data_IF_955058881195
#
_entry.id   IF_955058881195
#
_cell.length_a   1.000
_cell.length_b   1.000
_cell.length_c   1.000
_cell.angle_alpha   90.00
_cell.angle_beta   90.00
_cell.angle_gamma   90.00
#
_symmetry.space_group_name_H-M   'P 1'
#
loop_
_entity.id
_entity.type
_entity.pdbx_description
1 polymer ?
#
# COMPACT_ATOMS: atom_id res chain seq x y z
N UNK A 1 -15.38 -14.80 -14.60
CA UNK A 1 -15.67 -15.07 -12.80
C UNK A 1 -15.34 -13.62 -11.87
N UNK A 2 -16.93 -13.35 -11.25
CA UNK A 2 -16.59 -11.83 -10.61
C UNK A 2 -15.82 -12.63 -9.28
N UNK A 3 -14.63 -11.78 -9.17
CA UNK A 3 -14.00 -12.00 -7.54
C UNK A 3 -15.16 -11.99 -6.68
N UNK A 4 -14.92 -12.32 -5.55
CA UNK A 4 -16.01 -12.71 -4.31
C UNK A 4 -15.88 -11.49 -3.78
N UNK A 5 -16.84 -10.92 -2.94
CA UNK A 5 -16.01 -9.82 -2.14
C UNK A 5 -15.86 -10.05 -1.16
N UNK A 6 -15.16 -9.24 0.09
CA UNK A 6 -14.66 -9.56 1.20
C UNK A 6 -16.07 -8.57 1.89
N UNK A 7 -16.46 -9.52 3.16
CA UNK A 7 -17.29 -9.05 4.15
C UNK A 7 -16.45 -7.95 4.78
N UNK A 8 -17.11 -6.91 5.36
CA UNK A 8 -16.86 -6.00 6.13
C UNK A 8 -16.38 -6.71 7.62
N UNK A 9 -15.47 -6.38 8.36
CA UNK A 9 -14.78 -7.02 9.40
C UNK A 9 -13.83 -7.92 9.18
N UNK A 10 -14.30 -8.65 7.94
CA UNK A 10 -13.24 -9.72 7.84
C UNK A 10 -11.67 -9.16 7.91
N UNK A 11 -10.54 -10.35 7.88
CA UNK A 11 -9.40 -9.67 7.17
C UNK A 11 -9.16 -10.11 5.94
N UNK A 12 -8.89 -9.12 5.18
CA UNK A 12 -7.85 -8.83 3.68
C UNK A 12 -6.22 -9.11 3.98
N UNK A 13 -5.32 -9.59 3.07
CA UNK A 13 -4.00 -9.63 3.09
C UNK A 13 -3.75 -8.51 2.25
N UNK A 14 -3.34 -7.66 1.99
CA UNK A 14 -2.15 -6.62 1.03
C UNK A 14 -0.86 -7.45 0.52
N UNK A 15 -0.49 -8.02 -0.41
CA UNK A 15 0.36 -8.08 -0.38
C UNK A 15 0.96 -7.33 -2.03
N UNK A 16 2.63 -7.33 -1.37
CA UNK A 16 3.44 -7.03 -2.72
C UNK A 16 4.11 -8.47 -3.55
N UNK A 17 3.92 -8.82 -4.81
CA UNK A 17 4.25 -9.98 -5.04
C UNK A 17 5.66 -9.38 -6.20
N UNK A 18 6.63 -9.87 -6.06
CA UNK A 18 7.58 -10.16 -7.18
C UNK A 18 8.17 -11.31 -7.81
N UNK A 19 8.45 -11.86 -8.73
CA UNK A 19 9.24 -12.93 -9.24
C UNK A 19 7.76 -14.28 -8.70
N UNK A 20 6.50 -13.95 -8.67
CA UNK A 20 6.02 -15.35 -7.60
C UNK A 20 6.10 -15.29 -6.63
N UNK A 21 6.53 -14.65 -5.76
CA UNK A 21 7.29 -14.34 -4.16
C UNK A 21 6.81 -13.22 -4.17
N UNK A 22 6.01 -13.83 -2.68
CA UNK A 22 5.71 -12.34 -1.30
C UNK A 22 6.98 -11.22 -1.11
N UNK A 23 6.96 -10.11 -1.45
CA UNK A 23 7.91 -9.16 -1.03
C UNK A 23 7.65 -8.62 0.05
N UNK A 24 6.21 -8.14 0.41
CA UNK A 24 5.55 -7.93 1.65
C UNK A 24 3.88 -8.32 1.80
N UNK A 25 3.51 -8.54 3.08
CA UNK A 25 1.85 -8.96 3.73
C UNK A 25 1.81 -8.16 4.83
N UNK A 26 0.94 -7.65 5.08
CA UNK A 26 -0.14 -6.30 5.82
C UNK A 26 -1.77 -7.52 6.06
N UNK A 27 -1.87 -7.69 7.22
CA UNK A 27 -3.02 -7.73 7.10
C UNK A 27 -4.50 -6.88 7.83
N UNK A 28 -5.14 -6.41 7.07
CA UNK A 28 -6.40 -5.32 6.97
C UNK A 28 -7.59 -6.17 7.96
N UNK A 29 -8.52 -4.65 8.59
CA UNK A 29 -10.01 -5.26 8.55
C UNK A 29 -10.87 -4.41 7.24
N UNK A 30 -11.42 -5.51 6.63
CA UNK A 30 -11.97 -4.91 5.62
C UNK A 30 -12.96 -3.96 6.11
N UNK A 31 -13.35 -2.70 5.79
CA UNK A 31 -14.15 -1.62 6.10
C UNK A 31 -15.59 -1.69 4.79
N UNK A 32 -15.18 -1.66 3.94
CA UNK A 32 -16.75 -1.57 2.90
C UNK A 32 -15.26 -2.39 1.42
N UNK A 33 -16.61 -2.96 0.66
CA UNK A 33 -16.40 -3.80 -0.47
C UNK A 33 -17.42 -4.11 -1.39
N UNK A 34 -17.28 -3.51 -2.74
CA UNK A 34 -18.49 -3.68 -3.73
C UNK A 34 -18.02 -3.86 -4.83
N UNK A 35 -16.86 -4.30 -4.53
CA UNK A 35 -15.85 -5.20 -6.29
C UNK A 35 -15.02 -4.40 -6.87
N UNK A 36 -15.36 -3.12 -6.96
CA UNK A 36 -14.29 -2.11 -7.47
C UNK A 36 -14.00 -1.25 -7.10
N UNK A 37 -14.41 -0.75 -5.68
CA UNK A 37 -13.57 -0.29 -4.72
C UNK A 37 -13.77 -0.84 -2.94
N UNK A 38 -12.63 -1.17 -2.69
CA UNK A 38 -12.28 -1.88 -1.23
C UNK A 38 -11.62 -1.00 -0.38
N UNK A 39 -12.09 -0.68 0.65
CA UNK A 39 -11.56 0.27 1.62
C UNK A 39 -11.38 -1.01 3.07
N UNK A 40 -10.09 -0.77 3.65
CA UNK A 40 -8.93 -1.18 4.45
C UNK A 40 -8.94 -0.48 5.39
N UNK A 41 -8.83 -0.87 6.59
CA UNK A 41 -7.87 -0.55 7.41
C UNK A 41 -6.79 -1.30 8.28
N UNK A 42 -5.40 -0.43 8.68
CA UNK A 42 -4.80 -1.43 9.70
C UNK A 42 -4.45 -0.16 10.72
N UNK A 43 -3.55 -0.95 12.01
CA UNK A 43 -3.51 0.08 13.59
C UNK A 43 -2.54 -0.56 14.01
N UNK A 44 -2.12 0.55 15.17
CA UNK A 44 -0.93 -0.04 15.79
C UNK A 44 -1.25 -1.43 17.08
N UNK A 45 -0.04 -2.48 16.32
CA UNK A 45 -0.47 -4.01 16.67
C UNK A 45 -0.50 -4.87 15.91
N UNK A 46 -0.57 -4.57 14.66
CA UNK A 46 -1.20 -5.76 13.66
C UNK A 46 0.74 -6.05 13.06
N UNK A 47 0.74 -7.47 13.10
CA UNK A 47 1.98 -8.19 13.11
C UNK A 47 1.59 -8.37 11.07
N UNK A 48 3.17 -7.81 10.71
CA UNK A 48 3.61 -7.93 9.20
C UNK A 48 4.41 -8.49 8.64
N UNK A 49 4.64 -9.12 7.50
CA UNK A 49 6.31 -9.59 6.76
C UNK A 49 6.26 -8.15 5.79
N UNK A 50 8.01 -8.25 6.01
CA UNK A 50 8.65 -7.38 5.20
C UNK A 50 10.00 -7.91 4.64
N UNK A 51 10.83 -7.43 3.94
CA UNK A 51 12.20 -8.02 3.60
C UNK A 51 12.95 -7.20 4.76
N UNK A 52 13.73 -8.65 5.03
CA UNK A 52 14.79 -8.25 6.18
C UNK A 52 15.75 -6.57 6.36
N UNK A 53 16.07 -6.74 5.38
CA UNK A 53 16.58 -5.25 4.44
C UNK A 53 16.15 -4.07 5.23
N UNK A 54 14.53 -4.08 4.94
CA UNK A 54 14.02 -3.15 5.25
C UNK A 54 13.55 -2.82 6.46
N UNK A 55 13.30 -4.22 7.34
CA UNK A 55 13.14 -4.05 9.11
C UNK A 55 14.29 -3.76 9.42
N UNK A 56 15.38 -3.97 8.91
CA UNK A 56 16.98 -3.48 9.57
C UNK A 56 16.89 -2.39 9.67
N UNK A 57 16.94 -2.07 8.36
CA UNK A 57 16.99 0.04 8.32
C UNK A 57 16.06 0.61 8.85
N UNK A 58 14.48 -0.13 9.46
CA UNK A 58 13.98 0.89 10.08
C UNK A 58 13.91 0.57 11.63
N UNK A 59 15.24 -0.67 11.93
CA UNK A 59 15.14 -0.33 13.50
C UNK A 59 16.77 0.30 13.83
N UNK A 60 17.68 0.40 12.43
CA UNK A 60 18.93 1.13 12.46
C UNK A 60 18.75 2.27 12.30
N UNK A 61 17.85 2.98 11.51
CA UNK A 61 17.44 4.29 11.04
C UNK A 61 18.66 4.44 10.00
N UNK A 62 19.02 3.90 9.39
CA UNK A 62 20.35 3.28 8.32
C UNK A 62 18.86 3.07 6.83
N UNK A 63 18.91 4.58 6.00
CA UNK A 63 18.95 4.71 4.78
C UNK A 63 19.50 3.85 3.21
N UNK A 64 20.13 3.77 3.98
CA UNK A 64 21.45 2.70 2.56
C UNK A 64 20.94 1.38 2.76
N UNK A 65 20.87 1.11 4.00
CA UNK A 65 20.02 -0.59 4.54
C UNK A 65 18.79 -0.77 3.78
N UNK A 66 17.91 0.43 3.43
CA UNK A 66 16.57 0.62 2.56
C UNK A 66 16.69 0.63 1.12
N UNK A 67 17.62 1.29 0.67
CA UNK A 67 18.11 1.21 -0.72
C UNK A 67 18.66 -0.42 -1.31
N UNK A 68 19.65 -1.11 -0.52
CA UNK A 68 20.04 -2.64 -1.02
C UNK A 68 18.59 -3.20 -0.46
N UNK A 69 17.25 -2.97 -0.31
CA UNK A 69 16.30 -3.69 -0.45
C UNK A 69 15.97 -3.94 -1.34
N UNK A 70 16.29 -2.51 -2.54
CA UNK A 70 15.68 -2.35 -3.99
C UNK A 70 16.91 -3.14 -4.99
N UNK A 71 17.67 -3.45 -4.45
CA UNK A 71 18.76 -4.17 -5.08
C UNK A 71 18.47 -5.73 -4.94
N UNK A 72 18.13 -6.16 -3.66
CA UNK A 72 17.86 -7.48 -3.43
C UNK A 72 16.34 -8.01 -4.26
N UNK A 73 15.34 -7.20 -4.12
CA UNK A 73 14.38 -7.21 -5.31
C UNK A 73 14.67 -7.53 -6.53
N UNK A 74 15.40 -6.20 -7.14
CA UNK A 74 16.22 -6.61 -8.68
C UNK A 74 16.24 -8.28 -8.67
N UNK A 75 17.55 -8.31 -7.48
CA UNK A 75 18.43 -9.66 -7.82
C UNK A 75 17.16 -11.29 -7.60
N UNK A 76 16.13 -10.98 -7.48
CA UNK A 76 14.60 -11.74 -7.20
C UNK A 76 15.73 -12.60 -5.44
N UNK A 77 16.51 -11.62 -5.41
CA UNK A 77 16.94 -12.83 -3.86
C UNK A 77 16.78 -11.54 -2.52
N UNK A 78 15.67 -12.40 -1.53
CA UNK A 78 15.13 -11.45 -0.10
C UNK A 78 14.82 -12.77 0.75
N UNK A 79 14.53 -12.33 2.00
CA UNK A 79 14.39 -12.94 3.37
C UNK A 79 13.35 -11.91 3.83
N UNK A 80 11.92 -12.62 4.30
CA UNK A 80 10.92 -12.08 5.01
C UNK A 80 11.13 -11.80 6.22
N UNK A 81 11.09 -10.45 6.93
CA UNK A 81 11.10 -10.94 8.56
C UNK A 81 9.75 -10.23 9.49
N UNK A 82 9.47 -10.25 9.99
CA UNK A 82 8.22 -9.48 11.06
C UNK A 82 8.44 -8.14 11.36
N UNK A 83 7.80 -7.59 10.99
CA UNK A 83 7.55 -6.20 11.47
C UNK A 83 5.84 -5.53 11.76
N UNK A 84 5.97 -5.09 12.97
CA UNK A 84 4.57 -4.99 13.62
C UNK A 84 4.09 -3.00 13.74
N UNK A 85 3.14 -2.93 12.73
CA UNK A 85 2.60 -1.54 12.32
C UNK A 85 2.99 -0.88 13.96
N UNK A 86 3.28 0.31 13.68
CA UNK A 86 3.03 1.64 15.27
C UNK A 86 2.76 2.74 14.56
N UNK A 87 2.45 3.67 15.54
CA UNK A 87 2.08 5.06 15.45
C UNK A 87 1.22 5.15 15.26
N UNK A 88 0.20 4.82 13.96
CA UNK A 88 -0.89 5.25 13.32
C UNK A 88 -1.78 4.44 12.79
N UNK A 89 -3.27 4.83 12.75
CA UNK A 89 -4.41 4.40 12.00
C UNK A 89 -4.11 4.64 10.70
N UNK A 90 -4.25 3.44 9.61
CA UNK A 90 -4.55 3.93 8.32
C UNK A 90 -5.39 3.27 7.57
N UNK A 91 -6.74 4.67 6.84
CA UNK A 91 -7.43 3.85 6.17
C UNK A 91 -6.95 3.72 4.93
N UNK A 92 -7.18 3.07 3.95
CA UNK A 92 -6.90 2.64 2.80
C UNK A 92 -7.59 2.53 1.76
N UNK A 93 -8.05 3.00 0.57
CA UNK A 93 -8.74 2.94 -0.71
C UNK A 93 -8.12 2.65 -1.74
N UNK A 94 -8.52 1.15 -2.19
CA UNK A 94 -8.18 0.45 -3.94
C UNK A 94 -9.16 0.52 -4.59
N UNK A 95 -8.98 1.24 -5.83
CA UNK A 95 -9.64 0.84 -6.47
C UNK A 95 -9.52 0.06 -8.15
N UNK A 96 -10.29 -0.91 -8.65
CA UNK A 96 -10.02 -2.08 -9.28
C UNK A 96 -9.49 -1.35 -10.82
N UNK A 97 -8.31 -1.73 -10.95
CA UNK A 97 -7.63 -1.08 -12.75
C UNK A 97 -7.14 0.26 -11.92
N UNK A 98 -6.83 0.53 -11.02
CA UNK A 98 -6.31 2.47 -11.01
C UNK A 98 -4.61 1.42 -10.24
N UNK A 99 -3.76 2.58 -10.63
CA UNK A 99 -2.52 1.95 -10.76
C UNK A 99 -1.64 2.95 -9.37
N UNK A 100 -2.62 3.31 -8.17
CA UNK A 100 -2.22 3.71 -7.38
C UNK A 100 -3.36 3.49 -6.37
N UNK A 101 -3.33 3.31 -4.76
CA UNK A 101 -3.93 3.83 -4.08
C UNK A 101 -3.71 4.80 -2.85
N UNK A 102 -4.98 5.18 -2.56
CA UNK A 102 -5.07 6.24 -1.41
C UNK A 102 -5.22 5.66 -0.19
N UNK A 103 -4.13 6.77 1.37
CA UNK A 103 -4.28 6.35 2.42
C UNK A 103 -4.56 7.67 3.34
N UNK A 104 -5.37 7.99 4.21
CA UNK A 104 -5.71 8.76 5.28
C UNK A 104 -5.08 8.36 6.28
N UNK A 105 -4.02 8.73 6.90
CA UNK A 105 -3.03 8.49 7.94
C UNK A 105 -3.90 9.33 9.54
N UNK A 106 -3.63 8.81 10.34
CA UNK A 106 -4.78 9.07 11.24
C UNK A 106 -3.77 9.03 13.34
N UNK A 107 -3.73 9.45 13.79
CA UNK A 107 -3.15 9.12 15.16
C UNK A 107 -3.89 7.90 15.39
N UNK A 108 -3.17 7.47 16.67
CA UNK A 108 -4.71 6.33 17.36
C UNK A 108 -5.79 6.74 17.87
N UNK A 109 -5.98 8.04 18.24
CA UNK A 109 -6.95 9.11 18.76
C UNK A 109 -7.72 9.65 17.65
N UNK A 110 -7.47 9.27 16.20
CA UNK A 110 -8.15 9.92 15.15
C UNK A 110 -7.88 10.96 14.61
N UNK A 111 -6.88 11.73 15.21
CA UNK A 111 -6.78 13.15 14.62
C UNK A 111 -5.76 13.30 12.96
N UNK A 112 -6.44 13.43 11.49
CA UNK A 112 -5.62 13.74 10.86
C UNK A 112 -4.46 13.98 11.10
N UNK A 113 -2.97 12.96 9.95
CA UNK A 113 -1.68 13.40 10.28
C UNK A 113 -1.54 13.66 8.93
N UNK A 114 -1.66 13.13 7.65
CA UNK A 114 -1.22 13.48 6.24
C UNK A 114 -2.12 12.18 5.56
N UNK A 115 -2.71 12.66 4.00
CA UNK A 115 -3.12 11.82 3.39
C UNK A 115 -1.54 11.60 2.56
N UNK A 116 -1.90 10.11 1.63
CA UNK A 116 -0.78 9.13 0.73
C UNK A 116 -1.39 8.98 -0.57
N UNK A 117 -0.90 9.14 -1.13
CA UNK A 117 -1.00 8.27 -3.00
C UNK A 117 0.41 7.67 -2.90
N UNK A 118 0.51 6.10 -3.00
CA UNK A 118 1.27 5.01 -2.68
C UNK A 118 0.92 4.36 -4.64
N UNK A 119 1.68 5.11 -4.83
CA UNK A 119 2.06 4.29 -6.78
C UNK A 119 2.47 2.72 -6.86
N UNK A 120 1.41 1.81 -7.69
CA UNK A 120 1.65 0.65 -7.27
C UNK A 120 0.71 -0.11 -8.54
N UNK A 121 1.48 -1.41 -8.72
CA UNK A 121 0.28 -2.04 -10.01
C UNK A 121 -1.09 -2.16 -10.02
N UNK A 122 -1.69 -1.79 -10.52
CA UNK A 122 -3.67 -2.40 -10.45
C UNK A 122 -3.28 -3.80 -9.54
N UNK A 123 -3.83 -4.07 -8.42
CA UNK A 123 -4.33 -5.01 -7.83
C UNK A 123 -4.97 -5.93 -8.58
N UNK A 124 -4.75 -7.14 -8.35
CA UNK A 124 -5.34 -8.52 -8.27
C UNK A 124 -5.74 -8.81 -6.93
N UNK A 125 -7.61 -9.31 -7.49
CA UNK A 125 -8.47 -9.88 -5.89
C UNK A 125 -7.20 -11.60 -5.81
N UNK A 126 -7.74 -12.02 -4.66
CA UNK A 126 -7.31 -13.69 -4.38
C UNK A 126 -8.10 -14.05 -2.91
N UNK A 127 -8.16 -15.13 -2.81
CA UNK A 127 -9.05 -15.34 -2.03
C UNK A 127 -8.78 -15.00 -0.51
N UNK A 128 -7.24 -14.31 0.08
CA UNK A 128 -7.01 -14.03 1.17
C UNK A 128 -6.78 -12.48 0.94
N UNK A 129 -7.07 -11.83 0.47
CA UNK A 129 -6.98 -10.46 -0.30
C UNK A 129 -6.49 -10.06 -1.44
N UNK A 130 -5.44 -8.95 -1.75
CA UNK A 130 -5.04 -8.59 -2.81
C UNK A 130 -4.02 -8.52 -3.30
N UNK A 131 -3.42 -8.59 -4.12
CA UNK A 131 -2.24 -8.75 -4.85
C UNK A 131 -1.64 -7.77 -5.61
N UNK A 132 -0.39 -7.28 -5.27
CA UNK A 132 -0.16 -5.89 -6.19
C UNK A 132 1.41 -5.40 -5.68
N UNK A 133 1.94 -4.65 -6.45
CA UNK A 133 3.43 -4.49 -6.23
C UNK A 133 3.74 -2.62 -6.09
N UNK A 134 4.14 -2.48 -5.24
CA UNK A 134 4.35 -0.51 -4.56
C UNK A 134 5.63 -0.44 -5.83
N UNK A 135 5.26 0.76 -6.41
CA UNK A 135 6.54 1.03 -7.52
C UNK A 135 7.43 2.29 -6.70
N UNK A 136 7.98 2.16 -6.10
CA UNK A 136 8.45 3.09 -4.89
C UNK A 136 8.39 4.48 -5.33
N UNK A 137 7.39 4.91 -5.36
CA UNK A 137 7.09 6.71 -5.64
C UNK A 137 5.48 6.61 -5.14
N UNK A 138 5.78 8.21 -4.28
CA UNK A 138 4.65 8.52 -2.82
C UNK A 138 4.40 10.07 -3.51
N UNK A 139 3.43 9.99 -3.27
CA UNK A 139 2.44 11.42 -3.25
C UNK A 139 2.09 11.67 -1.70
N UNK A 140 2.89 12.74 -0.69
CA UNK A 140 2.16 13.11 0.31
C UNK A 140 1.92 14.35 0.80
N UNK A 141 0.24 14.20 1.25
CA UNK A 141 -0.23 15.20 1.29
C UNK A 141 -0.86 15.56 2.54
N UNK A 142 -1.11 16.99 2.76
CA UNK A 142 -1.09 17.45 3.95
C UNK A 142 -2.71 16.96 4.31
N UNK A 143 -3.08 17.44 5.88
CA UNK A 143 -4.47 16.93 6.19
C UNK A 143 -6.07 17.50 5.64
N UNK A 144 -5.56 19.07 5.08
CA UNK A 144 -6.19 20.20 5.23
C UNK A 144 -5.95 20.12 3.28
N UNK A 145 -5.23 19.22 2.44
CA UNK A 145 -5.11 18.64 1.37
C UNK A 145 -4.73 20.31 0.41
N UNK A 146 -4.08 20.88 0.94
CA UNK A 146 -3.58 22.16 0.94
C UNK A 146 -2.36 22.24 0.24
N UNK A 147 -1.24 21.69 0.51
CA UNK A 147 -0.49 21.29 -0.28
C UNK A 147 0.42 19.57 -0.36
N UNK A 148 0.90 19.11 -1.24
CA UNK A 148 1.76 17.87 -1.66
C UNK A 148 3.34 17.75 -1.73
N UNK A 149 3.76 16.72 -1.52
CA UNK A 149 5.34 16.82 -1.53
C UNK A 149 5.30 15.22 -2.25
N UNK A 150 6.62 15.34 -3.49
CA UNK A 150 6.76 13.92 -3.91
C UNK A 150 7.71 13.29 -3.16
N UNK A 151 7.65 12.14 -2.40
CA UNK A 151 8.68 10.98 -1.75
C UNK A 151 9.07 9.71 -2.59
N UNK A 152 10.49 9.52 -2.43
CA UNK A 152 10.56 8.33 -3.02
C UNK A 152 11.48 8.27 -4.06
N UNK A 153 11.52 9.70 -4.44
CA UNK A 153 11.73 9.95 -6.51
C UNK A 153 13.33 9.44 -6.70
N UNK A 154 14.46 8.97 -5.29
CA UNK A 154 15.47 8.54 -5.87
C UNK A 154 15.31 7.10 -5.97
N UNK A 155 14.45 6.66 -4.55
CA UNK A 155 13.92 4.67 -5.00
C UNK A 155 13.41 4.77 -6.43
N UNK A 156 12.55 5.16 -6.79
CA UNK A 156 12.12 5.22 -8.29
C UNK A 156 12.89 4.87 -9.27
N UNK A 157 13.60 6.53 -9.50
CA UNK A 157 14.95 6.19 -10.30
C UNK A 157 15.62 4.99 -10.24
N UNK A 158 15.77 4.74 -9.00
CA UNK A 158 16.74 3.11 -8.65
C UNK A 158 15.90 1.95 -9.52
N UNK A 159 14.95 1.89 -8.82
CA UNK A 159 13.89 0.57 -9.45
C UNK A 159 13.91 0.81 -10.91
N UNK A 160 13.81 2.05 -11.69
CA UNK A 160 14.03 2.22 -12.90
C UNK A 160 15.25 1.39 -13.53
N UNK A 161 16.38 2.08 -13.03
CA UNK A 161 17.77 1.56 -13.23
C UNK A 161 18.07 0.69 -13.51
N UNK A 162 17.14 -0.46 -12.50
CA UNK A 162 17.49 -2.20 -12.29
C UNK A 162 16.53 -2.54 -12.97
N UNK A 163 15.46 -2.15 -13.66
CA UNK A 163 14.84 -2.70 -14.56
C UNK A 163 13.23 -2.91 -13.37
N UNK A 164 13.33 -2.78 -12.88
CA UNK A 164 11.75 -3.55 -11.85
C UNK A 164 10.81 -2.47 -12.40
N UNK A 165 11.02 -1.55 -13.14
CA UNK A 165 9.87 -0.08 -13.58
C UNK A 165 10.41 -0.02 -14.52
N UNK A 166 9.52 -1.28 -15.88
CA UNK A 166 9.79 -0.86 -17.37
C UNK A 166 9.63 0.64 -17.92
N UNK A 167 9.35 0.59 -19.21
CA UNK A 167 9.12 1.80 -19.66
C UNK A 167 7.54 1.87 -19.99
N UNK A 168 6.43 0.92 -20.03
CA UNK A 168 5.60 0.51 -20.28
C UNK A 168 4.53 0.87 -18.66
N UNK A 169 5.18 0.38 -18.01
CA UNK A 169 5.39 0.89 -16.33
C UNK A 169 5.25 2.21 -16.17
N UNK A 170 6.31 3.07 -16.60
CA UNK A 170 6.65 4.69 -16.29
C UNK A 170 6.11 5.36 -16.56
N UNK A 171 5.60 4.99 -18.34
CA UNK A 171 4.40 5.58 -18.97
C UNK A 171 3.25 5.91 -18.12
N UNK A 172 2.66 4.55 -17.30
CA UNK A 172 1.69 4.56 -16.62
C UNK A 172 1.56 5.26 -15.20
N UNK A 173 2.60 5.43 -14.49
CA UNK A 173 3.27 5.47 -13.21
C UNK A 173 2.80 7.15 -13.96
N UNK A 174 3.36 8.25 -14.56
CA UNK A 174 3.28 9.31 -15.16
C UNK A 174 1.64 9.72 -15.55
N UNK A 175 0.83 9.13 -15.86
CA UNK A 175 -0.30 9.52 -16.27
C UNK A 175 -1.08 9.18 -15.11
N UNK A 176 -0.82 8.27 -13.95
CA UNK A 176 -1.49 8.06 -12.80
C UNK A 176 -0.89 9.41 -12.00
N UNK A 177 0.36 9.92 -11.91
CA UNK A 177 0.67 11.16 -11.45
C UNK A 177 -0.45 12.18 -11.53
N UNK A 178 -0.14 12.43 -13.26
CA UNK A 178 -1.15 13.67 -13.92
C UNK A 178 -2.65 13.47 -13.19
N UNK A 179 -3.63 12.25 -13.16
CA UNK A 179 -4.78 11.73 -12.93
C UNK A 179 -4.60 12.33 -11.24
N UNK A 180 -3.69 11.58 -10.16
CA UNK A 180 -3.83 11.49 -8.73
C UNK A 180 -4.32 13.49 -8.45
N UNK A 181 -2.96 14.04 -9.14
CA UNK A 181 -2.81 15.36 -8.84
C UNK A 181 -3.93 16.29 -9.38
N UNK A 182 -4.64 16.09 -10.69
CA UNK A 182 -5.79 16.75 -11.22
C UNK A 182 -6.95 16.07 -10.08
N UNK A 183 -7.36 15.20 -9.28
CA UNK A 183 -8.89 15.06 -8.04
C UNK A 183 -8.20 15.56 -7.35
N UNK A 184 -6.65 15.21 -6.87
CA UNK A 184 -6.47 16.73 -5.71
C UNK A 184 -7.08 17.79 -5.46
N UNK A 185 -6.57 18.53 -6.91
CA UNK A 185 -7.08 19.42 -6.68
C UNK A 185 -8.46 19.88 -7.30
N UNK A 186 -9.08 19.34 -7.71
CA UNK A 186 -10.66 18.97 -8.05
C UNK A 186 -11.57 18.71 -7.23
N UNK A 187 -10.73 18.06 -6.23
CA UNK A 187 -11.44 17.75 -4.94
C UNK A 187 -12.45 16.54 -5.22
N UNK A 188 -11.85 15.40 -5.94
CA UNK A 188 -13.07 14.58 -6.48
C UNK A 188 -12.38 13.07 -6.42
N UNK A 189 -13.00 12.14 -6.75
CA UNK A 189 -12.51 10.73 -6.63
C UNK A 189 -12.03 10.64 -4.87
N UNK A 190 -10.65 10.01 -4.43
CA UNK A 190 -10.85 9.51 -2.99
C UNK A 190 -10.60 10.89 -2.49
N UNK A 191 -10.25 12.22 -2.89
CA UNK A 191 -10.43 13.08 -2.37
C UNK A 191 -11.94 14.11 -2.01
N UNK A 192 -12.74 13.91 -2.92
CA UNK A 192 -14.00 14.37 -2.41
C UNK A 192 -14.22 14.33 -1.32
N UNK A 193 -15.24 15.27 -0.64
CA UNK A 193 -16.01 15.87 0.36
C UNK A 193 -16.75 14.50 1.03
N UNK A 194 -16.24 13.13 1.47
CA UNK A 194 -17.30 12.32 1.65
C UNK A 194 -16.64 11.73 3.27
N UNK A 195 -17.61 12.41 4.26
CA UNK A 195 -17.30 13.05 6.10
C UNK A 195 -17.40 11.04 6.22
N UNK A 196 -18.18 10.26 5.78
CA UNK A 196 -18.42 8.62 6.11
C UNK A 196 -17.37 7.77 5.61
N UNK A 197 -16.52 8.16 4.05
CA UNK A 197 -15.85 6.95 3.83
C UNK A 197 -14.33 7.18 4.05
N UNK A 198 -13.88 8.08 5.04
CA UNK A 198 -12.77 8.09 5.46
C UNK A 198 -12.83 8.38 7.48
N UNK A 199 -13.80 7.69 7.90
CA UNK A 199 -14.11 7.83 9.14
C UNK A 199 -13.53 6.75 9.84
N UNK A 200 -12.64 6.98 10.94
CA UNK A 200 -11.61 5.68 11.66
C UNK A 200 -12.76 4.92 12.45
N UNK A 201 -12.44 3.63 12.26
CA UNK A 201 -13.54 2.39 12.93
C UNK A 201 -13.40 2.49 13.93
N UNK A 202 -14.62 1.64 14.77
CA UNK A 202 -14.82 1.32 16.20
C UNK A 202 -13.34 0.30 16.35
N UNK A 203 -12.65 0.62 17.67
CA UNK A 203 -11.80 -0.69 18.04
C UNK A 203 -12.28 -2.23 18.26
N UNK A 204 -11.75 -3.29 17.48
CA UNK A 204 -11.95 -4.36 17.24
C UNK A 204 -10.91 -5.38 17.16
N UNK A 205 -10.25 -6.55 17.03
CA UNK A 205 -9.78 -7.61 16.94
C UNK A 205 -8.86 -7.34 16.06
N UNK A 206 -7.27 -7.09 16.37
CA UNK A 206 -5.73 -7.15 15.20
C UNK A 206 -6.35 -8.20 14.00
N UNK A 207 -6.55 -8.05 12.74
CA UNK A 207 -6.37 -8.94 11.81
C UNK A 207 -5.04 -9.67 11.85
N UNK A 208 -5.01 -11.20 11.57
CA UNK A 208 -3.65 -11.60 11.67
C UNK A 208 -3.48 -12.08 10.15
N UNK A 209 -2.05 -12.90 10.07
CA UNK A 209 -1.94 -13.12 9.04
C UNK A 209 -2.37 -14.62 8.32
N UNK A 210 -2.95 -15.21 7.79
CA UNK A 210 -3.80 -16.13 7.48
C UNK A 210 -2.46 -17.25 7.07
N UNK A 211 -2.30 -18.63 7.13
CA UNK A 211 -1.74 -19.09 6.81
C UNK A 211 -0.90 -19.45 5.29
N UNK A 212 -1.97 -19.37 4.27
CA UNK A 212 -1.59 -19.42 3.23
C UNK A 212 -1.21 -18.23 2.54
N UNK A 213 -0.78 -16.79 3.55
CA UNK A 213 -0.11 -15.27 3.11
C UNK A 213 0.87 -15.87 2.36
N UNK A 214 1.92 -17.09 2.34
CA UNK A 214 3.46 -16.83 1.72
C UNK A 214 2.74 -18.14 0.46
N UNK A 215 1.40 -18.66 -0.04
CA UNK A 215 1.19 -19.01 -1.05
C UNK A 215 0.79 -18.21 -2.03
N UNK A 216 1.21 -17.98 -3.51
CA UNK A 216 1.38 -17.72 -4.67
C UNK A 216 0.26 -19.02 -5.31
N UNK A 217 -0.29 -17.90 -6.41
CA UNK A 217 -0.74 -19.00 -7.32
C UNK A 217 0.44 -19.39 -8.33
N UNK A 218 0.46 -20.71 -8.87
CA UNK A 218 1.45 -20.78 -9.91
C UNK A 218 1.38 -20.10 -11.12
N UNK A 219 2.12 -19.45 -11.74
CA UNK A 219 2.64 -18.06 -12.58
C UNK A 219 2.21 -19.34 -13.75
#
# INVERSE_FOLDING_TARGET
>A
MTAERFTPGSTAVRRDIAYGRVWTAMPYTVLADDGADLTMTARPGIASLAPSSWTTSRRAGDVAVRKRGIDDLAAGQWELDHWVWRDTVVLSRFVAGEPYSVHRFLTPEGRPLRWYVNFERPYRRTAIGIDTLDLFLDLVITPDLATHTWKDEDEYAQARRLGLIDEATHRQVERAREAALAQLLDRSGPFAPAPDAWTMPPPGPLPVLPAATLSTPAG
#
